data_IF_356467800217
#
_entry.id   IF_356467800217
#
_cell.length_a   1.000
_cell.length_b   1.000
_cell.length_c   1.000
_cell.angle_alpha   90.00
_cell.angle_beta   90.00
_cell.angle_gamma   90.00
#
_symmetry.space_group_name_H-M   'P 1'
#
loop_
_entity.id
_entity.type
_entity.pdbx_description
1 polymer ?
#
# COMPACT_ATOMS: atom_id res chain seq x y z
N UNK A 1 20.35 2.33 7.04
CA UNK A 1 19.18 2.64 8.23
C UNK A 1 19.32 0.59 8.61
N UNK A 2 19.26 0.33 10.17
CA UNK A 2 19.36 -1.25 9.99
C UNK A 2 18.31 -1.23 11.21
N UNK A 3 17.04 -1.59 10.69
CA UNK A 3 15.66 -2.45 11.19
C UNK A 3 15.94 -3.53 11.76
N UNK A 4 14.98 -3.48 13.19
CA UNK A 4 14.66 -4.86 13.80
C UNK A 4 13.89 -5.96 13.51
N UNK A 5 13.37 -5.25 12.72
CA UNK A 5 11.43 -5.50 12.72
C UNK A 5 11.14 -5.96 11.19
N UNK A 6 11.64 -5.09 10.15
CA UNK A 6 11.64 -4.74 9.29
C UNK A 6 12.39 -5.45 8.21
N UNK A 7 12.60 -5.86 7.29
CA UNK A 7 13.73 -6.66 6.38
C UNK A 7 14.00 -5.39 5.10
N UNK A 8 14.88 -4.72 4.68
CA UNK A 8 14.74 -4.10 3.23
C UNK A 8 15.78 -4.52 1.62
N UNK A 9 15.10 -5.04 0.93
CA UNK A 9 16.58 -5.10 -0.13
C UNK A 9 15.98 -4.89 -0.85
N UNK A 10 17.18 -4.74 -2.02
CA UNK A 10 16.90 -3.47 -3.52
C UNK A 10 17.14 -4.86 -4.53
N UNK A 11 16.26 -5.06 -5.57
CA UNK A 11 16.75 -5.92 -6.61
C UNK A 11 16.52 -4.70 -7.70
N UNK A 12 17.82 -4.42 -8.66
CA UNK A 12 17.55 -3.43 -9.83
C UNK A 12 16.62 -2.01 -9.02
N UNK A 13 16.08 -2.02 -10.10
CA UNK A 13 15.11 -0.52 -9.90
C UNK A 13 13.52 -0.65 -8.27
N UNK A 14 13.94 -1.95 -8.05
CA UNK A 14 12.75 -2.17 -6.87
C UNK A 14 13.78 -2.48 -5.49
N UNK A 15 12.80 -1.74 -4.52
CA UNK A 15 13.04 -1.99 -3.03
C UNK A 15 11.71 -2.59 -2.53
N UNK A 16 12.30 -3.95 -1.94
CA UNK A 16 11.40 -5.22 -1.08
C UNK A 16 11.45 -4.50 0.29
N UNK A 17 10.31 -4.17 0.89
CA UNK A 17 10.51 -4.00 2.39
C UNK A 17 9.18 -5.11 2.62
N UNK A 18 9.89 -5.99 3.59
CA UNK A 18 9.34 -7.54 4.29
C UNK A 18 9.42 -7.22 5.89
N UNK A 19 8.35 -7.33 6.36
CA UNK A 19 7.82 -7.59 8.02
C UNK A 19 8.20 -8.92 8.48
N UNK A 20 8.83 -8.94 9.21
CA UNK A 20 9.73 -9.82 9.70
C UNK A 20 9.84 -10.06 11.20
N UNK A 21 8.58 -10.43 11.41
CA UNK A 21 8.69 -10.44 12.94
C UNK A 21 7.22 -12.20 12.52
N UNK A 22 7.77 -13.31 12.51
CA UNK A 22 6.79 -14.33 12.43
C UNK A 22 6.66 -15.11 13.18
N UNK A 23 7.60 -14.94 14.43
CA UNK A 23 7.18 -15.24 15.98
C UNK A 23 5.92 -14.78 16.29
N UNK A 24 5.76 -13.38 15.98
CA UNK A 24 4.81 -12.36 16.62
C UNK A 24 3.77 -12.10 15.84
N UNK A 25 3.47 -13.12 14.52
CA UNK A 25 2.49 -12.90 13.56
C UNK A 25 2.61 -11.48 12.34
N UNK A 26 3.66 -11.07 12.92
CA UNK A 26 3.76 -9.64 12.21
C UNK A 26 2.87 -8.64 12.57
N UNK A 27 2.79 -8.55 14.18
CA UNK A 27 1.89 -7.69 14.76
C UNK A 27 2.31 -6.30 14.96
N UNK A 28 2.05 -5.57 14.17
CA UNK A 28 1.89 -4.04 13.43
C UNK A 28 1.67 -3.62 15.43
N UNK A 29 3.04 -3.80 16.23
CA UNK A 29 3.56 -3.06 17.32
C UNK A 29 4.25 -1.61 17.57
N UNK A 30 4.03 -0.49 17.95
CA UNK A 30 4.39 1.01 17.60
C UNK A 30 5.60 0.78 17.22
N UNK A 31 6.64 0.23 17.37
CA UNK A 31 7.71 0.12 16.94
C UNK A 31 7.91 -0.55 15.35
N UNK A 32 6.99 -1.51 15.38
CA UNK A 32 7.09 -1.65 13.93
C UNK A 32 6.58 -0.94 13.02
N UNK A 33 5.45 -0.27 13.73
CA UNK A 33 5.04 0.78 12.62
C UNK A 33 5.65 1.89 12.39
N UNK A 34 6.57 2.16 13.00
CA UNK A 34 7.88 3.21 12.83
C UNK A 34 8.62 2.69 12.02
N UNK A 35 9.43 1.54 12.42
CA UNK A 35 10.48 0.56 11.65
C UNK A 35 9.76 1.00 9.94
N UNK A 36 8.22 0.24 9.89
CA UNK A 36 7.84 0.49 8.50
C UNK A 36 7.60 1.76 7.74
N UNK A 37 6.98 2.71 8.51
CA UNK A 37 7.13 4.03 8.12
C UNK A 37 8.44 4.85 7.32
N UNK A 38 9.35 4.05 8.59
CA UNK A 38 10.92 4.55 7.92
C UNK A 38 11.47 3.95 7.05
N UNK A 39 11.15 3.06 6.36
CA UNK A 39 11.20 2.29 5.36
C UNK A 39 10.94 3.09 4.25
N UNK A 40 9.63 2.65 4.27
CA UNK A 40 8.78 3.90 3.06
C UNK A 40 9.18 5.07 2.56
N UNK A 41 10.06 5.82 3.69
CA UNK A 41 10.16 7.32 3.31
C UNK A 41 11.77 6.76 3.34
N UNK A 42 12.70 6.22 3.59
CA UNK A 42 13.89 5.77 2.52
C UNK A 42 13.67 5.33 1.10
N UNK A 43 12.71 4.29 0.57
CA UNK A 43 12.69 4.01 -0.51
C UNK A 43 11.99 5.09 -1.34
N UNK A 44 11.07 5.87 -0.50
CA UNK A 44 10.45 7.06 -1.08
C UNK A 44 11.47 8.30 -1.81
N UNK A 45 12.44 8.59 -0.88
CA UNK A 45 13.50 8.91 -1.43
C UNK A 45 14.77 8.61 -2.20
N UNK A 46 14.80 7.82 -2.66
CA UNK A 46 15.42 6.56 -3.61
C UNK A 46 15.22 6.76 -5.26
N UNK A 47 16.21 6.29 -5.88
CA UNK A 47 15.66 6.04 -7.35
C UNK A 47 14.90 4.76 -7.83
N UNK A 48 14.83 4.30 -6.92
CA UNK A 48 13.80 3.16 -7.13
C UNK A 48 12.50 3.59 -7.85
N UNK A 49 12.33 2.53 -9.25
CA UNK A 49 10.81 3.15 -9.92
C UNK A 49 9.84 1.96 -9.44
N UNK A 50 9.77 1.38 -8.16
CA UNK A 50 8.43 0.83 -7.72
C UNK A 50 8.96 0.10 -6.29
N UNK A 51 8.09 -0.13 -5.08
CA UNK A 51 8.32 -0.73 -3.95
C UNK A 51 7.39 -2.13 -3.54
N UNK A 52 7.35 -3.28 -3.11
CA UNK A 52 7.12 -4.31 -2.60
C UNK A 52 7.12 -4.47 -1.02
N UNK A 53 5.53 -4.23 -1.00
CA UNK A 53 5.48 -4.64 0.66
C UNK A 53 4.86 -6.09 0.79
N UNK A 54 6.13 -7.43 1.54
CA UNK A 54 5.92 -8.65 1.56
C UNK A 54 5.96 -8.38 2.83
N UNK A 55 5.68 -9.92 3.66
CA UNK A 55 6.00 -10.70 4.75
C UNK A 55 6.47 -11.81 4.42
N UNK A 56 7.28 -11.88 6.13
CA UNK A 56 7.87 -13.27 6.35
C UNK A 56 6.92 -14.38 7.25
N UNK A 57 6.70 -15.62 6.93
CA UNK A 57 6.27 -16.35 8.03
C UNK A 57 4.75 -16.86 7.74
N UNK A 58 3.86 -17.24 9.04
CA UNK A 58 2.77 -17.88 8.34
C UNK A 58 1.30 -17.02 8.28
N UNK A 59 1.88 -15.71 8.21
CA UNK A 59 0.44 -14.87 8.18
C UNK A 59 1.29 -13.54 7.52
N UNK A 60 0.39 -12.75 6.84
CA UNK A 60 1.18 -11.51 6.46
C UNK A 60 1.11 -10.48 7.33
N UNK A 61 -0.20 -9.96 8.24
CA UNK A 61 -0.16 -9.54 9.49
C UNK A 61 -0.68 -9.99 10.26
N UNK A 62 -1.02 -9.69 11.82
CA UNK A 62 -1.95 -10.12 12.51
C UNK A 62 -2.50 -8.85 13.08
N UNK A 63 -2.56 -7.51 12.37
CA UNK A 63 -2.77 -6.13 13.05
C UNK A 63 -2.09 -5.90 14.21
N UNK A 64 -2.67 -5.10 14.87
CA UNK A 64 -1.84 -4.21 16.09
C UNK A 64 -1.67 -4.95 17.17
N UNK A 65 -0.47 -4.73 17.36
CA UNK A 65 -0.19 -5.57 19.03
C UNK A 65 -1.48 -5.19 20.03
N UNK A 66 -1.66 -6.30 20.51
CA UNK A 66 -2.70 -6.26 21.77
C UNK A 66 -1.86 -5.90 22.86
N UNK A 67 -0.41 -5.85 22.89
CA UNK A 67 0.45 -5.50 24.21
C UNK A 67 0.35 -4.35 24.35
N UNK A 68 0.18 -3.67 23.31
CA UNK A 68 0.37 -1.96 23.11
C UNK A 68 -0.84 -1.53 23.67
N UNK A 69 -2.05 -1.92 23.86
CA UNK A 69 -3.74 -1.74 24.11
C UNK A 69 -3.67 -2.11 25.39
N UNK A 70 -3.60 -3.15 26.01
CA UNK A 70 -4.25 -4.13 27.17
C UNK A 70 -3.51 -2.76 28.00
N UNK A 71 -4.28 -2.08 28.89
CA UNK A 71 -3.64 -1.38 30.00
C UNK A 71 -3.23 -0.05 29.65
N UNK A 72 -3.44 0.57 28.25
CA UNK A 72 -3.20 1.47 28.27
C UNK A 72 -3.72 2.75 28.25
N UNK A 73 -3.77 4.03 28.73
CA UNK A 73 -4.28 5.17 28.68
C UNK A 73 -4.88 5.78 27.32
N UNK A 74 -5.82 6.84 27.44
CA UNK A 74 -6.27 7.44 26.23
C UNK A 74 -5.05 7.99 25.10
N UNK A 75 -4.13 8.70 25.95
CA UNK A 75 -2.72 9.42 24.97
C UNK A 75 -2.07 8.15 24.92
N UNK A 76 -1.70 7.05 25.23
CA UNK A 76 -0.91 6.23 24.34
C UNK A 76 -1.98 5.18 23.54
N UNK A 77 -3.04 5.55 23.58
CA UNK A 77 -3.55 4.78 22.48
C UNK A 77 -4.58 5.73 20.98
N UNK A 78 -4.17 7.08 21.72
CA UNK A 78 -3.96 7.90 20.79
C UNK A 78 -2.83 7.89 19.45
N UNK A 79 -1.69 8.30 20.37
CA UNK A 79 -0.14 7.67 19.82
C UNK A 79 -0.13 6.61 18.96
N UNK A 80 -0.51 5.33 19.62
CA UNK A 80 -0.64 4.14 18.67
C UNK A 80 -1.56 4.18 17.09
N UNK A 81 -2.67 4.69 17.83
CA UNK A 81 -3.27 5.46 16.36
C UNK A 81 -2.83 6.67 15.36
N UNK A 82 -2.51 7.20 15.89
CA UNK A 82 -1.32 8.38 15.27
C UNK A 82 -0.50 8.08 14.37
N UNK A 83 0.20 6.98 14.78
CA UNK A 83 1.44 6.05 14.50
C UNK A 83 1.19 5.36 13.10
N UNK A 84 0.03 4.38 13.44
CA UNK A 84 -0.84 3.63 12.24
C UNK A 84 -1.00 4.43 10.97
N UNK A 85 -2.07 5.66 11.72
CA UNK A 85 -2.13 6.93 10.45
C UNK A 85 -1.42 6.86 9.45
N UNK A 86 -0.20 7.81 10.13
CA UNK A 86 0.75 7.97 9.63
C UNK A 86 2.07 7.35 8.28
N UNK A 87 1.91 5.86 9.32
CA UNK A 87 2.35 4.75 8.24
C UNK A 87 1.80 4.46 7.01
N UNK A 88 0.20 4.46 7.41
CA UNK A 88 -0.17 4.35 5.76
C UNK A 88 -0.61 5.23 5.05
N UNK A 89 -0.62 6.76 6.09
CA UNK A 89 -0.22 7.61 4.73
C UNK A 89 1.07 8.16 3.82
N UNK A 90 2.46 7.43 4.79
CA UNK A 90 3.28 7.28 4.55
C UNK A 90 3.23 6.20 3.21
N UNK A 91 2.92 5.31 2.74
CA UNK A 91 2.72 4.49 1.77
C UNK A 91 2.01 4.73 0.57
N UNK A 92 1.24 5.69 0.64
CA UNK A 92 0.28 6.74 -0.45
C UNK A 92 1.18 7.80 -0.87
N UNK A 93 1.59 8.69 0.38
CA UNK A 93 2.99 9.51 -0.03
C UNK A 93 4.20 9.46 -0.69
N UNK A 94 5.11 8.50 -0.61
CA UNK A 94 5.85 8.30 -1.53
C UNK A 94 5.91 8.09 -3.23
N UNK A 95 6.17 8.44 -3.80
CA UNK A 95 6.20 8.57 -5.72
C UNK A 95 6.08 7.18 -5.86
N UNK A 96 6.60 6.25 -5.95
CA UNK A 96 6.82 4.99 -6.56
C UNK A 96 5.49 4.37 -6.22
N UNK A 97 5.23 3.44 -7.19
CA UNK A 97 3.89 2.15 -6.83
C UNK A 97 4.31 1.79 -6.02
N UNK A 98 3.12 0.92 -4.83
CA UNK A 98 3.89 0.36 -4.08
C UNK A 98 2.60 -0.81 -4.15
N UNK A 99 3.07 -1.67 -3.87
CA UNK A 99 2.67 -3.36 -4.59
C UNK A 99 2.52 -4.46 -3.54
N UNK A 100 1.31 -4.54 -2.80
CA UNK A 100 1.10 -5.62 -1.88
C UNK A 100 1.37 -6.77 -2.08
N UNK A 101 2.69 -7.46 -2.17
CA UNK A 101 2.40 -9.31 -1.72
C UNK A 101 1.80 -10.14 -0.65
N UNK A 102 0.68 -10.51 -1.08
CA UNK A 102 -0.26 -10.98 0.28
C UNK A 102 0.00 -12.89 -0.04
N UNK A 103 0.80 -13.36 0.67
CA UNK A 103 1.18 -14.49 0.61
C UNK A 103 0.10 -15.32 1.27
N UNK A 104 -0.62 -14.91 2.51
CA UNK A 104 -1.15 -15.62 3.87
C UNK A 104 -2.10 -14.49 4.24
N UNK A 105 -2.90 -15.00 5.52
CA UNK A 105 -4.35 -13.87 6.27
C UNK A 105 -3.29 -12.41 6.13
N UNK A 106 -3.70 -11.46 6.15
CA UNK A 106 -3.94 -10.33 6.33
C UNK A 106 -5.19 -9.90 7.16
N UNK A 107 -4.95 -9.50 8.59
CA UNK A 107 -5.96 -9.31 9.42
C UNK A 107 -6.14 -7.89 9.91
N UNK A 108 -7.07 -6.93 10.51
CA UNK A 108 -7.47 -5.79 10.97
C UNK A 108 -6.38 -4.81 10.27
N UNK A 109 -5.50 -4.20 11.38
CA UNK A 109 -4.49 -3.35 10.61
C UNK A 109 -3.52 -3.76 9.74
N UNK A 110 -3.34 -5.22 9.63
CA UNK A 110 -2.78 -5.88 8.52
C UNK A 110 -3.36 -5.95 7.33
N UNK A 111 -4.75 -5.84 6.90
CA UNK A 111 -5.46 -5.75 6.06
C UNK A 111 -5.74 -4.59 5.46
N UNK A 112 -5.81 -2.97 6.43
CA UNK A 112 -5.99 -2.34 6.38
C UNK A 112 -4.19 -1.27 5.40
N UNK A 113 -2.93 -2.08 6.01
CA UNK A 113 -1.75 -1.99 5.50
C UNK A 113 -1.82 -2.55 3.90
N UNK A 114 -2.79 -3.86 3.58
CA UNK A 114 -2.80 -4.00 2.31
C UNK A 114 -3.94 -3.38 1.37
N UNK A 115 -5.15 -2.45 1.87
CA UNK A 115 -5.38 -1.88 1.40
C UNK A 115 -5.04 -0.14 1.43
N UNK A 116 -3.88 -0.32 1.71
CA UNK A 116 -3.36 1.04 1.67
C UNK A 116 -2.41 1.26 0.55
N UNK A 117 -1.98 -0.31 0.06
CA UNK A 117 -1.01 -0.43 -1.08
C UNK A 117 -1.68 0.60 -2.37
N UNK A 118 -0.99 0.62 -2.96
CA UNK A 118 -1.71 1.31 -4.47
C UNK A 118 -1.77 0.13 -5.43
N UNK A 119 -1.27 -1.23 -4.98
CA UNK A 119 -1.62 -2.30 -5.95
C UNK A 119 -1.74 -3.46 -4.86
N UNK A 120 -1.80 -4.50 -5.31
CA UNK A 120 -1.89 -5.92 -4.40
C UNK A 120 -2.28 -7.27 -5.07
N UNK A 121 -1.36 -8.08 -4.80
CA UNK A 121 -1.26 -9.13 -5.74
C UNK A 121 -1.09 -10.44 -4.76
N UNK A 122 -2.51 -11.54 -4.46
CA UNK A 122 -2.67 -12.29 -3.62
C UNK A 122 -2.32 -13.73 -4.24
N UNK A 123 -1.56 -14.54 -2.76
CA UNK A 123 -1.55 -15.98 -3.33
C UNK A 123 -2.96 -16.63 -2.98
N UNK A 124 -3.54 -17.66 -3.76
CA UNK A 124 -4.95 -18.58 -3.43
C UNK A 124 -5.10 -18.74 -2.03
N UNK A 125 -3.71 -18.92 -1.08
CA UNK A 125 -3.75 -19.04 0.24
C UNK A 125 -3.85 -18.15 0.98
N UNK A 126 -3.95 -16.95 0.68
CA UNK A 126 -4.24 -15.75 0.89
C UNK A 126 -5.45 -15.50 1.71
N UNK A 127 -6.02 -14.68 2.78
CA UNK A 127 -6.99 -14.53 3.19
C UNK A 127 -7.20 -13.15 3.90
N UNK A 128 -8.90 -12.33 3.99
CA UNK A 128 -8.48 -11.13 4.49
C UNK A 128 -9.98 -10.74 5.70
N UNK A 129 -9.61 -10.28 6.69
CA UNK A 129 -10.19 -9.89 7.83
C UNK A 129 -10.17 -8.74 8.49
N UNK A 130 -11.23 -8.49 8.78
CA UNK A 130 -11.87 -7.37 10.26
C UNK A 130 -12.37 -7.90 11.47
N UNK A 131 -11.56 -8.47 12.38
CA UNK A 131 -12.18 -9.32 13.05
C UNK A 131 -12.84 -8.58 14.48
N UNK A 132 -12.20 -7.06 14.55
CA UNK A 132 -12.28 -6.45 16.04
C UNK A 132 -13.39 -6.50 16.62
N UNK A 133 -14.37 -6.52 15.85
CA UNK A 133 -15.55 -6.00 16.87
C UNK A 133 -15.94 -7.82 17.52
N UNK A 134 -15.75 -8.69 17.14
CA UNK A 134 -15.58 -10.33 17.67
C UNK A 134 -14.38 -9.60 18.92
N UNK A 135 -13.26 -9.15 19.14
CA UNK A 135 -12.69 -8.84 20.21
C UNK A 135 -12.69 -7.77 21.24
N UNK A 136 -14.00 -7.15 20.77
CA UNK A 136 -13.81 -6.36 21.62
C UNK A 136 -13.89 -4.63 21.19
N UNK A 137 -13.26 -4.67 20.09
CA UNK A 137 -12.48 -3.26 19.29
C UNK A 137 -12.79 -3.22 18.00
N UNK A 138 -14.03 -2.53 17.83
CA UNK A 138 -14.62 -2.51 16.59
C UNK A 138 -13.03 -2.23 15.25
N UNK A 139 -12.80 -2.38 13.90
CA UNK A 139 -11.88 -2.63 13.17
C UNK A 139 -12.10 -0.25 12.54
N UNK A 140 -12.05 0.05 13.70
CA UNK A 140 -12.48 1.62 12.88
C UNK A 140 -11.71 2.10 11.97
N UNK A 141 -10.27 2.28 12.11
CA UNK A 141 -9.35 2.99 11.48
C UNK A 141 -8.98 1.88 10.11
N UNK A 142 -8.95 0.45 9.83
CA UNK A 142 -8.81 -0.34 9.05
C UNK A 142 -9.97 -0.28 7.98
N UNK A 143 -11.42 -0.14 8.33
CA UNK A 143 -12.45 0.39 7.82
C UNK A 143 -12.11 1.25 6.59
N UNK A 144 -11.52 2.81 7.43
CA UNK A 144 -11.26 3.81 6.21
C UNK A 144 -10.59 3.59 5.06
N UNK A 145 -9.83 3.13 4.91
CA UNK A 145 -8.82 2.36 3.71
C UNK A 145 -9.51 1.13 2.91
N UNK A 146 -10.12 0.40 3.52
CA UNK A 146 -10.82 -1.16 3.01
C UNK A 146 -12.02 -0.53 2.58
N UNK A 147 -12.85 0.19 3.26
CA UNK A 147 -13.97 0.91 2.81
C UNK A 147 -13.61 1.72 1.18
N UNK A 148 -12.70 2.06 1.22
CA UNK A 148 -12.37 3.25 -0.26
C UNK A 148 -12.26 2.34 -1.34
N UNK A 149 -11.85 0.57 -0.90
CA UNK A 149 -11.44 -0.22 -2.38
C UNK A 149 -12.69 -0.92 -2.52
N UNK A 150 -13.34 -1.26 -1.72
CA UNK A 150 -14.30 -2.54 -1.49
C UNK A 150 -15.66 -1.81 -1.61
N UNK A 151 -15.88 -0.60 -1.16
CA UNK A 151 -17.62 -0.24 -1.04
C UNK A 151 -18.23 -0.53 0.28
N UNK A 152 -18.75 0.40 0.58
CA UNK A 152 -20.04 -0.11 2.13
C UNK A 152 -20.34 -1.37 2.47
N UNK A 153 -20.91 -1.43 1.56
CA UNK A 153 -21.86 -3.20 1.68
C UNK A 153 -20.53 -4.43 2.47
N UNK A 154 -19.81 -4.23 1.42
CA UNK A 154 -19.03 -5.58 1.42
C UNK A 154 -17.85 -5.05 2.57
N UNK A 155 -17.71 -4.01 2.93
CA UNK A 155 -16.68 -3.38 4.04
C UNK A 155 -17.34 -3.67 5.47
N UNK A 156 -18.58 -3.12 5.60
CA UNK A 156 -19.46 -3.64 6.63
C UNK A 156 -19.83 -4.90 6.95
N UNK A 157 -19.92 -5.98 5.90
CA UNK A 157 -19.99 -7.42 5.96
C UNK A 157 -18.99 -7.53 6.82
N UNK A 158 -17.36 -7.51 5.93
CA UNK A 158 -16.25 -8.09 6.45
C UNK A 158 -16.00 -7.81 7.90
N UNK A 159 -16.39 -6.70 8.09
CA UNK A 159 -16.43 -5.68 9.67
C UNK A 159 -17.52 -6.41 10.51
N UNK A 160 -18.43 -6.58 10.44
CA UNK A 160 -19.65 -6.69 11.16
C UNK A 160 -19.46 -8.11 11.64
N UNK A 161 -19.20 -9.26 10.51
CA UNK A 161 -18.82 -10.33 10.66
C UNK A 161 -17.90 -10.60 11.40
N UNK A 162 -17.06 -10.19 11.07
CA UNK A 162 -15.65 -10.46 11.49
C UNK A 162 -14.89 -11.45 10.54
N UNK A 163 -15.57 -12.53 9.44
CA UNK A 163 -15.45 -13.47 8.81
C UNK A 163 -14.37 -13.38 8.03
N UNK A 164 -13.54 -14.07 8.01
CA UNK A 164 -12.53 -14.01 6.64
C UNK A 164 -12.70 -14.12 5.23
N UNK A 165 -12.56 -13.51 4.34
CA UNK A 165 -12.72 -13.36 2.86
C UNK A 165 -11.09 -14.58 1.85
N UNK A 166 -11.56 -15.08 0.88
CA UNK A 166 -10.55 -15.77 0.41
C UNK A 166 -10.20 -14.47 -0.73
N UNK A 167 -9.04 -14.79 -0.67
CA UNK A 167 -8.43 -14.44 -1.94
C UNK A 167 -9.35 -13.94 -3.27
N UNK A 168 -10.11 -14.96 -3.89
CA UNK A 168 -10.69 -14.86 -4.65
C UNK A 168 -12.18 -13.25 -4.52
N UNK A 169 -12.25 -13.82 -3.72
CA UNK A 169 -13.61 -13.00 -2.64
C UNK A 169 -12.61 -11.54 -2.36
N UNK A 170 -11.53 -11.34 -2.07
CA UNK A 170 -11.09 -10.15 -2.41
C UNK A 170 -10.68 -9.70 -3.74
N UNK A 171 -10.22 -10.32 -4.43
CA UNK A 171 -10.39 -9.90 -6.15
C UNK A 171 -11.64 -9.51 -7.07
N UNK A 172 -12.27 -10.01 -6.80
CA UNK A 172 -13.97 -9.80 -7.05
C UNK A 172 -14.66 -8.48 -6.06
N UNK A 173 -14.18 -8.16 -5.19
CA UNK A 173 -14.55 -7.23 -4.25
C UNK A 173 -13.53 -5.92 -4.67
N UNK A 174 -12.24 -5.87 -4.96
CA UNK A 174 -11.38 -5.06 -5.44
C UNK A 174 -10.82 -5.00 -3.87
N UNK A 175 -10.42 -5.78 -3.47
CA UNK A 175 -9.71 -5.48 -2.22
C UNK A 175 -8.11 -5.43 -2.87
N UNK A 176 -7.75 -6.70 -3.64
CA UNK A 176 -6.51 -7.07 -4.41
C UNK A 176 -7.15 -7.21 -6.25
N UNK A 177 -5.55 -6.40 -6.83
CA UNK A 177 -5.97 -6.11 -8.39
C UNK A 177 -5.46 -8.02 -8.93
N UNK A 178 -4.99 -9.24 -8.22
CA UNK A 178 -4.93 -10.36 -8.71
C UNK A 178 -4.66 -11.03 -8.04
N UNK A 179 -4.95 -12.82 -8.38
CA UNK A 179 -5.06 -14.01 -7.54
C UNK A 179 -4.15 -14.56 -8.24
N UNK A 180 -3.43 -15.36 -7.82
CA UNK A 180 -2.41 -16.59 -8.69
C UNK A 180 -2.26 -17.51 -8.05
N UNK A 181 -1.72 -18.32 -8.34
CA UNK A 181 -0.91 -20.01 -7.61
C UNK A 181 -0.20 -19.19 -6.75
N UNK A 182 -0.34 -19.77 -5.73
CA UNK A 182 1.20 -19.58 -4.27
C UNK A 182 2.60 -19.47 -5.30
N UNK A 183 2.70 -20.71 -5.96
CA UNK A 183 4.02 -20.78 -6.36
C UNK A 183 4.60 -19.52 -7.74
N UNK A 184 3.45 -19.04 -7.70
CA UNK A 184 3.77 -17.62 -9.20
C UNK A 184 3.75 -16.28 -8.97
N UNK A 185 3.48 -15.99 -6.74
CA UNK A 185 2.77 -14.76 -6.80
C UNK A 185 4.38 -13.89 -6.80
N UNK A 186 5.35 -14.21 -6.68
CA UNK A 186 6.50 -13.86 -6.73
C UNK A 186 7.12 -13.04 -8.01
N UNK A 187 6.39 -13.68 -9.36
CA UNK A 187 6.98 -13.42 -10.56
C UNK A 187 6.15 -12.50 -10.58
N UNK A 188 4.33 -12.77 -10.62
CA UNK A 188 3.31 -11.88 -10.84
C UNK A 188 3.20 -10.50 -10.11
N UNK A 189 4.01 -10.50 -8.95
CA UNK A 189 4.31 -9.09 -7.90
C UNK A 189 5.42 -8.23 -9.17
N UNK A 190 6.50 -9.69 -9.16
CA UNK A 190 7.50 -8.56 -9.87
C UNK A 190 7.32 -8.14 -11.28
N UNK A 191 6.18 -8.70 -11.98
CA UNK A 191 5.87 -8.33 -13.55
C UNK A 191 4.79 -6.74 -12.66
N UNK A 192 4.34 -7.03 -11.71
CA UNK A 192 3.43 -6.24 -11.95
C UNK A 192 3.95 -4.58 -11.28
N UNK A 193 5.30 -4.94 -10.64
CA UNK A 193 5.88 -3.67 -10.07
C UNK A 193 6.45 -2.79 -10.90
N UNK A 194 7.51 -3.80 -11.77
CA UNK A 194 8.11 -3.06 -13.15
C UNK A 194 7.37 -2.79 -13.70
N UNK A 195 5.99 -3.12 -14.20
CA UNK A 195 5.03 -2.61 -15.37
C UNK A 195 4.62 -1.58 -14.70
N UNK A 196 4.16 -1.16 -13.59
CA UNK A 196 4.15 0.18 -12.55
C UNK A 196 5.14 1.02 -12.78
N UNK A 197 6.03 0.62 -12.68
CA UNK A 197 7.26 1.62 -12.67
C UNK A 197 7.78 2.11 -13.65
N UNK A 198 7.09 0.86 -15.13
CA UNK A 198 7.99 1.82 -16.41
C UNK A 198 7.38 3.25 -16.70
N UNK A 199 8.30 3.83 -17.48
CA UNK A 199 8.16 5.14 -17.92
C UNK A 199 8.73 6.39 -17.06
N UNK A 200 8.09 7.40 -17.12
CA UNK A 200 8.87 8.76 -16.22
C UNK A 200 8.39 8.15 -14.75
N UNK A 201 9.20 8.31 -14.07
CA UNK A 201 9.06 8.28 -12.77
C UNK A 201 8.77 9.53 -12.01
N UNK A 202 8.91 10.86 -12.41
CA UNK A 202 8.11 12.13 -12.00
C UNK A 202 6.50 11.72 -12.56
N UNK A 203 6.68 11.18 -13.96
CA UNK A 203 4.83 11.50 -13.89
C UNK A 203 3.97 10.23 -12.92
N UNK A 204 4.79 9.59 -13.05
CA UNK A 204 3.80 8.61 -12.02
C UNK A 204 4.37 9.07 -10.47
N UNK A 205 5.22 9.60 -9.94
CA UNK A 205 4.69 10.00 -8.44
C UNK A 205 3.60 11.44 -8.65
N UNK A 206 3.83 12.18 -9.85
CA UNK A 206 2.64 13.16 -9.75
C UNK A 206 1.41 12.82 -10.11
N UNK A 207 0.98 11.85 -10.92
CA UNK A 207 -0.25 11.16 -11.23
C UNK A 207 -0.76 10.53 -9.70
N UNK A 208 0.32 9.27 -8.87
CA UNK A 208 -0.39 9.23 -7.73
C UNK A 208 -0.91 9.94 -6.55
N UNK A 209 0.16 10.76 -6.40
CA UNK A 209 -0.17 12.04 -5.38
C UNK A 209 -1.16 12.74 -5.88
N UNK A 210 -1.70 13.30 -7.22
CA UNK A 210 -2.70 13.99 -7.48
C UNK A 210 -3.82 12.85 -7.77
N UNK A 211 -3.59 11.92 -7.49
CA UNK A 211 -5.29 11.01 -7.25
C UNK A 211 -5.42 10.69 -5.99
N UNK A 212 -4.58 10.43 -5.17
CA UNK A 212 -5.35 10.52 -3.59
C UNK A 212 -5.44 12.25 -3.27
N UNK A 213 -5.40 13.07 -3.68
CA UNK A 213 -5.71 14.43 -3.54
C UNK A 213 -7.22 14.97 -4.14
N UNK A 214 -7.24 13.80 -5.11
CA UNK A 214 -8.67 14.25 -4.89
C UNK A 214 -9.83 13.20 -5.32
N UNK A 215 -9.61 11.81 -4.70
CA UNK A 215 -10.16 10.81 -5.04
C UNK A 215 -11.30 10.98 -3.80
N UNK A 216 -11.01 11.28 -3.10
CA UNK A 216 -12.41 11.62 -1.94
C UNK A 216 -13.28 12.66 -1.89
N UNK A 217 -12.79 14.08 -3.25
CA UNK A 217 -13.46 15.31 -2.94
C UNK A 217 -14.86 15.12 -4.16
N UNK A 218 -15.61 16.27 -4.64
CA UNK A 218 -16.69 16.50 -5.26
C UNK A 218 -16.41 16.81 -6.71
N UNK A 219 -16.85 15.73 -7.63
CA UNK A 219 -16.81 16.07 -8.86
C UNK A 219 -16.08 16.94 -9.31
N UNK A 220 -16.55 18.37 -9.05
CA UNK A 220 -16.52 19.77 -9.76
C UNK A 220 -15.12 19.95 -8.95
N UNK A 221 -14.54 20.06 -7.96
CA UNK A 221 -13.06 19.99 -6.94
C UNK A 221 -12.04 19.22 -7.43
N UNK A 222 -12.57 17.77 -7.65
CA UNK A 222 -12.12 16.57 -8.50
C UNK A 222 -11.28 16.96 -9.52
N UNK A 223 -12.36 17.58 -10.91
CA UNK A 223 -12.05 17.99 -11.77
C UNK A 223 -11.14 19.04 -11.63
N UNK A 224 -10.86 20.37 -10.78
CA UNK A 224 -10.09 21.68 -11.09
C UNK A 224 -8.78 20.99 -9.79
N UNK A 225 -8.74 20.20 -9.19
CA UNK A 225 -7.21 19.61 -8.99
C UNK A 225 -6.52 19.03 -9.88
N UNK A 226 -7.43 18.34 -10.73
CA UNK A 226 -6.65 17.32 -11.48
C UNK A 226 -6.14 17.88 -12.67
N UNK A 227 -7.22 18.80 -13.16
CA UNK A 227 -6.77 19.80 -14.56
C UNK A 227 -5.81 21.19 -13.72
N UNK A 228 -5.38 21.27 -13.19
CA UNK A 228 -4.20 22.04 -12.71
C UNK A 228 -3.00 21.11 -12.69
N UNK A 229 -2.77 19.95 -11.63
CA UNK A 229 -2.15 19.31 -11.89
C UNK A 229 -1.43 18.82 -13.31
N UNK A 230 -3.03 18.13 -14.25
CA UNK A 230 -2.48 17.77 -15.65
C UNK A 230 -1.58 18.88 -16.31
N UNK A 231 -1.96 20.37 -16.22
CA UNK A 231 -1.35 21.86 -16.70
C UNK A 231 0.08 22.32 -16.53
N UNK A 232 0.63 21.51 -15.43
CA UNK A 232 1.91 21.84 -14.58
C UNK A 232 2.65 20.29 -15.36
N UNK A 233 1.93 19.49 -14.75
CA UNK A 233 2.91 18.28 -15.46
C UNK A 233 3.16 18.34 -16.62
N UNK A 234 1.96 18.59 -17.81
CA UNK A 234 2.45 18.76 -19.31
C UNK A 234 3.72 19.87 -19.36
N UNK A 235 4.31 20.50 -18.62
CA UNK A 235 5.32 21.57 -18.33
C UNK A 235 6.48 20.64 -18.30
N UNK A 236 6.62 19.70 -17.71
CA UNK A 236 7.84 18.97 -17.35
C UNK A 236 8.78 18.46 -18.38
N UNK A 237 10.36 18.66 -18.39
CA UNK A 237 10.72 17.86 -19.33
C UNK A 237 10.68 17.01 -19.85
N UNK A 238 9.88 15.68 -18.72
CA UNK A 238 9.82 14.12 -19.02
C UNK A 238 8.66 14.39 -20.20
N UNK A 239 7.82 15.17 -19.29
CA UNK A 239 6.03 15.44 -20.27
C UNK A 239 6.56 15.54 -21.99
N UNK A 240 7.50 16.63 -21.90
CA UNK A 240 7.23 17.62 -23.14
C UNK A 240 8.81 16.37 -23.98
N UNK A 241 9.95 15.43 -23.69
CA UNK A 241 10.14 14.47 -24.05
C UNK A 241 9.08 13.02 -24.85
N UNK A 242 8.07 13.28 -23.92
CA UNK A 242 7.13 11.80 -23.90
C UNK A 242 6.13 12.55 -25.48
N UNK A 243 5.92 13.66 -25.95
CA UNK A 243 5.21 14.67 -26.93
C UNK A 243 6.22 14.44 -28.06
N UNK A 244 7.51 14.74 -27.82
CA UNK A 244 8.19 15.30 -28.98
C UNK A 244 8.85 13.68 -29.50
N UNK A 245 9.04 12.78 -28.54
CA UNK A 245 9.48 11.74 -29.07
C UNK A 245 8.33 10.39 -29.32
N UNK A 246 7.24 11.00 -29.16
CA UNK A 246 5.92 10.47 -29.74
C UNK A 246 5.98 10.80 -31.37
N UNK A 247 5.98 12.07 -31.52
CA UNK A 247 5.78 12.95 -33.14
C UNK A 247 7.32 12.46 -33.42
N UNK A 248 8.34 11.93 -33.53
CA UNK A 248 9.22 11.88 -33.77
C UNK A 248 9.34 10.27 -34.48
N UNK A 249 8.85 9.32 -33.90
CA UNK A 249 8.65 7.97 -33.88
C UNK A 249 9.93 7.41 -33.24
N UNK A 250 10.35 7.77 -32.12
CA UNK A 250 11.87 7.84 -31.50
C UNK A 250 11.17 7.21 -30.33
N UNK A 251 12.31 6.36 -29.15
CA UNK A 251 11.57 5.79 -27.95
C UNK A 251 12.39 7.49 -27.14
N UNK A 252 11.19 7.52 -25.99
CA UNK A 252 11.54 8.44 -24.81
C UNK A 252 12.81 8.25 -24.55
N UNK A 253 13.26 9.06 -24.19
CA UNK A 253 14.74 9.01 -22.25
C UNK A 253 14.47 9.85 -21.62
N UNK A 254 14.01 9.57 -20.17
CA UNK A 254 12.95 10.19 -19.14
C UNK A 254 14.59 10.18 -18.36
N UNK A 255 14.48 11.08 -17.33
CA UNK A 255 15.51 11.71 -16.51
C UNK A 255 15.63 12.39 -15.18
N UNK A 256 14.26 12.56 -15.56
CA UNK A 256 13.29 13.22 -14.03
C UNK A 256 12.99 11.98 -12.84
N UNK A 257 13.21 12.30 -11.60
CA UNK A 257 13.10 11.79 -10.48
C UNK A 257 12.27 12.44 -9.74
N UNK A 258 11.08 11.75 -9.36
CA UNK A 258 10.01 12.56 -8.57
C UNK A 258 10.36 13.43 -7.00
#
# INVERSE_FOLDING_TARGET
MTYQHVLTDRCDDVVTITLDRPEKRNALALDVMLEVAAAFEAAGSSDALGVVLAANGPVFSAGHNFGDMAGADLDAARELFEVCHNMMDTVQAIPQPVVARVHALATAAGCQLVASCDLAVAGESASFALPGGKGGLFCHTPLVAVARNIGRKRALELALTGDPIDARTAADWGLVNRVVADAELDAAVTDLVARAGRGSALSKGLGKRGFYEQIDLDQSAAYECAGELMSTAAMTDDAQEGFNSFLEKRRAVFTQYP
#
